data_IF_762092302030
#
_entry.id   IF_762092302030
#
_cell.length_a   1.000
_cell.length_b   1.000
_cell.length_c   1.000
_cell.angle_alpha   90.00
_cell.angle_beta   90.00
_cell.angle_gamma   90.00
#
_symmetry.space_group_name_H-M   'P 1'
#
loop_
_entity.id
_entity.type
_entity.pdbx_description
1 polymer ?
#
# COMPACT_ATOMS: atom_id res chain seq x y z
N UNK A 1 6.79 4.19 13.41
CA UNK A 1 7.93 4.13 12.39
C UNK A 1 7.84 2.60 11.09
N UNK A 2 8.69 2.55 9.89
CA UNK A 2 8.16 1.94 8.71
C UNK A 2 7.64 0.55 9.24
N UNK A 3 7.95 -0.13 9.99
CA UNK A 3 7.24 -1.43 10.89
C UNK A 3 5.75 -1.49 11.04
N UNK A 4 5.32 -0.76 10.93
CA UNK A 4 3.75 -0.56 11.42
C UNK A 4 3.42 -0.15 9.57
N UNK A 5 4.09 0.03 8.82
CA UNK A 5 3.44 -0.21 7.54
C UNK A 5 3.76 -1.50 6.67
N UNK A 6 5.16 -2.08 7.07
CA UNK A 6 4.84 -3.66 7.49
C UNK A 6 3.71 -4.10 7.85
N UNK A 7 3.42 -4.41 8.87
CA UNK A 7 2.35 -5.16 9.67
C UNK A 7 1.38 -4.96 8.77
N UNK A 8 0.67 -3.57 9.18
CA UNK A 8 -0.49 -3.24 8.22
C UNK A 8 -1.01 -3.99 6.49
N UNK A 9 0.15 -4.01 6.10
CA UNK A 9 0.91 -4.75 4.86
C UNK A 9 0.42 -6.47 4.48
N UNK A 10 1.27 -6.59 5.60
CA UNK A 10 1.03 -7.85 6.04
C UNK A 10 -0.28 -8.83 6.36
N UNK A 11 -0.95 -7.89 7.15
CA UNK A 11 -2.45 -7.81 7.92
C UNK A 11 -3.48 -8.13 6.65
N UNK A 12 -3.03 -7.10 5.88
CA UNK A 12 -3.70 -6.94 4.56
C UNK A 12 -3.32 -7.98 3.50
N UNK A 13 -2.47 -8.91 3.62
CA UNK A 13 -2.08 -10.25 2.47
C UNK A 13 -1.88 -9.13 1.59
N UNK A 14 -1.33 -8.00 1.50
CA UNK A 14 -0.44 -7.40 0.31
C UNK A 14 1.03 -7.16 0.50
N UNK A 15 1.36 -7.66 1.43
CA UNK A 15 3.14 -7.87 1.68
C UNK A 15 3.97 -8.09 0.67
N UNK A 16 3.23 -9.58 0.38
CA UNK A 16 4.02 -10.30 -0.43
C UNK A 16 3.73 -10.00 -2.24
N UNK A 17 2.63 -9.38 -2.66
CA UNK A 17 2.67 -8.41 -3.58
C UNK A 17 3.14 -7.34 -3.73
N UNK A 18 3.31 -6.57 -2.72
CA UNK A 18 4.33 -5.62 -2.72
C UNK A 18 5.58 -5.73 -3.07
N UNK A 19 6.30 -7.08 -2.27
CA UNK A 19 7.38 -7.17 -2.84
C UNK A 19 7.88 -7.93 -3.72
N UNK A 20 7.10 -8.22 -4.65
CA UNK A 20 6.85 -8.61 -5.96
C UNK A 20 7.40 -7.47 -6.88
N UNK A 21 6.87 -6.02 -6.33
CA UNK A 21 6.86 -5.26 -7.46
C UNK A 21 8.37 -4.74 -7.88
N UNK A 22 8.78 -4.18 -8.24
CA UNK A 22 10.38 -3.09 -9.27
C UNK A 22 10.94 -2.74 -8.02
N UNK A 23 9.87 -1.70 -7.08
CA UNK A 23 10.30 -1.01 -6.25
C UNK A 23 10.22 -1.29 -5.06
N UNK A 24 9.22 -2.36 -4.75
CA UNK A 24 8.34 -2.59 -3.42
C UNK A 24 7.58 -1.74 -3.34
N UNK A 25 8.26 -1.35 -1.29
CA UNK A 25 7.16 -0.36 -1.30
C UNK A 25 7.27 1.09 -1.53
N UNK A 26 8.28 1.45 -2.27
CA UNK A 26 8.45 3.03 -3.10
C UNK A 26 7.37 2.58 -4.53
N UNK A 27 6.75 1.68 -4.78
CA UNK A 27 6.48 1.40 -6.20
C UNK A 27 5.66 2.40 -6.04
N UNK A 28 5.21 3.59 -6.99
CA UNK A 28 4.10 4.04 -7.36
C UNK A 28 2.67 3.12 -8.04
N UNK A 29 1.81 3.93 -7.34
CA UNK A 29 0.83 3.45 -7.89
C UNK A 29 -0.42 4.34 -8.14
N UNK A 30 -1.15 4.15 -9.58
CA UNK A 30 -1.74 5.18 -10.09
C UNK A 30 -1.60 5.10 -11.86
N UNK A 31 -2.17 6.40 -12.16
CA UNK A 31 -2.63 6.67 -13.27
C UNK A 31 -1.09 6.60 -14.17
N UNK A 32 0.08 7.28 -13.50
CA UNK A 32 1.10 7.33 -14.20
C UNK A 32 2.58 6.14 -13.54
N UNK A 33 1.60 4.92 -12.84
CA UNK A 33 2.42 3.79 -12.03
C UNK A 33 2.03 2.43 -12.15
N UNK A 34 2.16 1.73 -11.00
CA UNK A 34 1.91 0.14 -11.59
C UNK A 34 0.31 0.36 -11.27
N UNK A 35 -0.50 -0.35 -12.62
CA UNK A 35 -1.67 -0.75 -12.19
C UNK A 35 -2.18 -1.36 -11.38
N UNK A 36 -2.30 -1.66 -10.11
CA UNK A 36 -3.18 -2.49 -8.93
C UNK A 36 -4.67 -3.13 -9.97
N UNK A 37 -4.48 -4.53 -9.78
CA UNK A 37 -6.18 -5.43 -9.81
C UNK A 37 -6.67 -4.97 -9.07
N UNK A 38 -8.41 -5.38 -9.20
CA UNK A 38 -9.26 -4.99 -8.48
C UNK A 38 -9.13 -5.88 -7.03
N UNK A 39 -8.63 -7.01 -6.70
CA UNK A 39 -7.69 -7.67 -5.39
C UNK A 39 -7.36 -6.73 -4.80
N UNK A 40 -5.90 -6.14 -5.47
CA UNK A 40 -5.39 -6.14 -5.05
C UNK A 40 -5.18 -4.12 -4.31
N UNK A 41 -6.26 -3.59 -4.97
CA UNK A 41 -7.05 -2.23 -4.69
C UNK A 41 -7.68 -2.62 -3.26
N UNK A 42 -8.22 -3.95 -2.91
CA UNK A 42 -9.18 -4.03 -1.66
C UNK A 42 -8.30 -4.15 -0.93
N UNK A 43 -7.38 -5.22 -0.89
CA UNK A 43 -6.26 -5.62 -0.23
C UNK A 43 -5.61 -3.89 0.12
N UNK A 44 -4.56 -2.66 -0.55
CA UNK A 44 -4.03 -1.60 -0.41
C UNK A 44 -5.21 -1.22 1.00
N UNK A 45 -6.65 -1.00 0.22
CA UNK A 45 -7.79 -0.65 1.14
C UNK A 45 -7.64 -0.93 2.66
N UNK A 46 -7.43 -2.43 2.71
CA UNK A 46 -7.72 -3.30 4.18
C UNK A 46 -6.49 -3.12 5.10
N UNK A 47 -5.36 -2.59 4.17
CA UNK A 47 -4.03 -2.55 4.64
C UNK A 47 -4.28 -0.56 5.56
N UNK A 48 -4.73 0.41 4.24
CA UNK A 48 -4.89 1.31 4.84
C UNK A 48 -5.91 1.97 6.05
N UNK A 49 -6.82 1.04 6.16
CA UNK A 49 -7.85 0.67 7.41
C UNK A 49 -6.66 0.39 8.88
N UNK A 50 -5.71 -0.89 8.53
CA UNK A 50 -5.31 -1.35 9.63
C UNK A 50 -3.89 0.16 9.82
N UNK A 51 -3.28 0.36 9.04
CA UNK A 51 -2.96 1.82 9.36
C UNK A 51 -3.81 3.35 10.15
N UNK A 52 -4.79 3.08 9.55
CA UNK A 52 -5.71 4.57 10.16
C UNK A 52 -5.85 4.21 11.41
N UNK A 53 -6.34 2.69 11.97
CA UNK A 53 -6.01 2.60 13.61
C UNK A 53 -5.03 3.00 14.30
N UNK A 54 -3.92 3.05 13.49
CA UNK A 54 -2.31 3.54 14.08
C UNK A 54 -2.35 4.78 13.47
N UNK A 55 -2.44 6.25 14.21
CA UNK A 55 -2.70 7.02 13.84
C UNK A 55 -1.79 7.97 13.39
N UNK A 56 -0.63 7.57 12.56
CA UNK A 56 0.32 8.52 12.00
C UNK A 56 0.58 8.37 10.30
N UNK A 57 0.85 9.47 9.59
CA UNK A 57 0.96 9.95 8.06
C UNK A 57 1.56 9.33 7.91
N UNK A 58 1.28 8.45 6.25
CA UNK A 58 2.37 7.80 5.50
C UNK A 58 1.99 8.31 4.41
N UNK A 59 2.87 9.42 3.85
CA UNK A 59 2.62 10.15 2.58
C UNK A 59 3.69 9.06 1.66
N UNK A 60 3.08 7.68 1.29
CA UNK A 60 3.49 6.54 0.31
C UNK A 60 2.03 5.57 -0.45
N UNK A 61 1.32 6.55 -0.71
CA UNK A 61 0.32 6.17 -1.11
C UNK A 61 -0.07 7.57 -2.23
N UNK A 62 0.87 8.23 -2.99
CA UNK A 62 -0.09 9.29 -3.80
C UNK A 62 -0.33 8.50 -4.69
N UNK A 63 -2.21 8.03 -4.82
CA UNK A 63 -3.34 7.92 -5.76
C UNK A 63 -3.31 9.82 -6.16
N UNK A 64 -2.27 10.09 -6.72
CA UNK A 64 -2.62 11.32 -7.45
C UNK A 64 -4.13 11.18 -8.31
N UNK A 65 -4.78 12.00 -7.69
CA UNK A 65 -6.05 12.45 -8.43
C UNK A 65 -5.30 13.53 -9.55
N UNK A 66 -4.97 13.01 -10.71
CA UNK A 66 -4.92 14.55 -11.90
C UNK A 66 -4.76 13.02 -12.62
#
# INVERSE_FOLDING_TARGET
MEEEVYDAARRAAIHNTVMNFPDKYSTAVGERGLKLSGGEKQQVALARAFLKALSIFVSAIFFTPD
#
